data_IF_792750252910
#
_entry.id   IF_792750252910
#
_cell.length_a   1.000
_cell.length_b   1.000
_cell.length_c   1.000
_cell.angle_alpha   90.00
_cell.angle_beta   90.00
_cell.angle_gamma   90.00
#
_symmetry.space_group_name_H-M   'P 1'
#
loop_
_entity.id
_entity.type
_entity.pdbx_description
1 polymer ?
#
# COMPACT_ATOMS: atom_id res chain seq x y z
N UNK A 1 -53.19 74.84 -39.31
CA UNK A 1 -54.85 75.09 -39.93
C UNK A 1 -54.85 74.02 -41.49
N UNK A 2 -55.52 73.10 -41.27
CA UNK A 2 -56.72 72.09 -40.97
C UNK A 2 -55.26 70.42 -41.38
N UNK A 3 -55.86 69.74 -40.61
CA UNK A 3 -57.11 69.15 -40.01
C UNK A 3 -57.28 68.12 -40.91
N UNK A 4 -57.31 66.77 -40.44
CA UNK A 4 -58.18 65.26 -41.84
C UNK A 4 -57.78 64.41 -41.22
N UNK A 5 -58.80 63.46 -41.08
CA UNK A 5 -58.90 61.95 -40.60
C UNK A 5 -59.83 61.19 -41.27
N UNK A 6 -59.52 60.43 -41.45
CA UNK A 6 -60.48 59.08 -41.05
C UNK A 6 -60.14 57.61 -41.15
N UNK A 7 -61.16 56.51 -40.51
CA UNK A 7 -60.38 55.20 -40.55
C UNK A 7 -61.47 54.08 -41.53
N UNK A 8 -61.53 52.99 -41.20
CA UNK A 8 -60.58 52.01 -40.91
C UNK A 8 -60.99 50.86 -41.77
N UNK A 9 -59.59 49.49 -40.90
CA UNK A 9 -60.64 48.15 -41.66
C UNK A 9 -59.60 47.67 -42.64
N UNK A 10 -59.69 45.97 -43.61
CA UNK A 10 -60.24 44.69 -42.80
C UNK A 10 -59.20 43.52 -42.66
N UNK A 11 -58.54 42.46 -42.34
CA UNK A 11 -58.90 41.06 -41.89
C UNK A 11 -58.15 40.38 -42.96
N UNK A 12 -57.46 39.17 -42.60
CA UNK A 12 -56.97 37.92 -43.13
C UNK A 12 -57.47 36.60 -43.90
N UNK A 13 -56.82 36.09 -44.49
CA UNK A 13 -55.89 34.97 -44.41
C UNK A 13 -55.32 34.11 -45.61
N UNK A 14 -53.97 33.34 -45.37
CA UNK A 14 -53.92 32.35 -45.76
C UNK A 14 -53.55 31.75 -47.11
N UNK A 15 -52.03 31.77 -47.62
CA UNK A 15 -51.75 29.93 -48.23
C UNK A 15 -50.79 29.79 -48.00
N UNK A 16 -50.37 28.52 -47.63
CA UNK A 16 -49.01 27.84 -47.52
C UNK A 16 -48.70 26.42 -48.50
N UNK A 17 -47.57 26.92 -48.59
CA UNK A 17 -46.66 25.50 -49.07
C UNK A 17 -45.39 25.34 -48.61
N UNK A 18 -45.28 24.49 -47.64
CA UNK A 18 -43.96 24.23 -46.99
C UNK A 18 -42.73 23.04 -47.41
N UNK A 19 -42.12 22.68 -48.21
CA UNK A 19 -41.14 22.17 -48.75
C UNK A 19 -40.91 21.52 -47.57
N UNK A 20 -41.26 20.23 -47.15
CA UNK A 20 -40.57 19.19 -46.17
C UNK A 20 -39.19 18.87 -46.23
N UNK A 21 -37.96 19.43 -45.71
CA UNK A 21 -37.21 18.97 -46.12
C UNK A 21 -36.73 18.50 -45.14
N UNK A 22 -36.34 17.05 -45.45
CA UNK A 22 -36.06 16.27 -44.18
C UNK A 22 -34.98 15.83 -44.00
N UNK A 23 -33.90 17.21 -43.35
CA UNK A 23 -33.06 17.54 -42.39
C UNK A 23 -32.89 16.56 -41.39
N UNK A 24 -33.48 16.20 -40.70
CA UNK A 24 -33.64 15.58 -39.30
C UNK A 24 -32.58 13.67 -39.33
N UNK A 25 -33.27 13.03 -40.35
CA UNK A 25 -32.89 11.46 -40.34
C UNK A 25 -31.32 11.96 -40.82
N UNK A 26 -30.61 13.12 -41.53
CA UNK A 26 -29.10 12.54 -41.38
C UNK A 26 -28.45 13.53 -40.94
N UNK A 27 -28.97 14.46 -39.81
CA UNK A 27 -28.28 14.51 -38.08
C UNK A 27 -28.16 13.43 -37.49
N UNK A 28 -29.79 12.60 -37.70
CA UNK A 28 -29.11 11.27 -36.68
C UNK A 28 -28.15 10.51 -37.12
N UNK A 29 -27.99 9.91 -37.81
CA UNK A 29 -27.16 9.19 -38.41
C UNK A 29 -25.92 9.92 -38.35
N UNK A 30 -25.72 11.13 -38.69
CA UNK A 30 -24.58 11.88 -38.19
C UNK A 30 -23.76 11.85 -36.84
N UNK A 31 -25.05 11.74 -35.81
CA UNK A 31 -24.57 11.74 -34.78
C UNK A 31 -24.53 10.22 -34.06
N UNK A 32 -25.56 9.21 -34.47
CA UNK A 32 -25.14 8.04 -34.35
C UNK A 32 -23.70 7.77 -34.83
N UNK A 33 -23.36 7.94 -35.95
CA UNK A 33 -22.02 7.01 -36.20
C UNK A 33 -20.67 7.80 -35.69
N UNK A 34 -21.34 9.24 -35.08
CA UNK A 34 -19.80 9.77 -34.51
C UNK A 34 -20.34 9.35 -32.85
N UNK A 35 -20.91 8.95 -32.12
CA UNK A 35 -21.30 8.45 -30.99
C UNK A 35 -20.83 7.14 -31.23
N UNK A 36 -20.37 6.40 -31.79
CA UNK A 36 -20.08 4.97 -32.17
C UNK A 36 -18.61 5.03 -32.37
N UNK A 37 -17.67 5.77 -33.27
CA UNK A 37 -16.44 5.94 -33.16
C UNK A 37 -15.97 6.45 -31.82
N UNK A 38 -16.42 7.43 -31.56
CA UNK A 38 -16.31 7.70 -29.84
C UNK A 38 -16.20 7.26 -29.07
N UNK A 39 -16.96 6.11 -28.95
CA UNK A 39 -17.30 4.66 -27.85
C UNK A 39 -16.45 3.67 -28.34
N UNK A 40 -15.98 3.44 -29.51
CA UNK A 40 -15.12 2.74 -30.01
C UNK A 40 -13.58 3.63 -29.00
N UNK A 41 -13.20 4.18 -29.65
CA UNK A 41 -12.09 5.16 -29.12
C UNK A 41 -11.79 5.10 -28.37
N UNK A 42 -12.52 5.31 -26.91
CA UNK A 42 -12.66 5.39 -25.79
C UNK A 42 -12.09 3.82 -25.39
N UNK A 43 -12.84 2.59 -25.81
CA UNK A 43 -12.67 1.41 -25.34
C UNK A 43 -11.61 0.52 -26.06
N UNK A 44 -10.63 1.96 -26.93
CA UNK A 44 -9.45 0.85 -27.04
C UNK A 44 -8.31 1.56 -26.59
N UNK A 45 -8.77 2.77 -26.07
CA UNK A 45 -7.52 3.80 -25.48
C UNK A 45 -7.60 3.00 -23.91
N UNK A 46 -8.41 2.35 -23.48
CA UNK A 46 -8.89 1.65 -22.46
C UNK A 46 -7.82 0.52 -22.13
N UNK A 47 -7.65 -0.29 -23.82
CA UNK A 47 -6.73 -1.70 -23.72
C UNK A 47 -5.16 -0.91 -23.88
N UNK A 48 -4.76 0.23 -22.95
CA UNK A 48 -3.60 0.13 -22.50
C UNK A 48 -3.57 -1.55 -21.64
N UNK A 49 -2.61 -2.71 -22.16
CA UNK A 49 -2.47 -3.70 -21.03
C UNK A 49 -1.40 -3.50 -20.30
N UNK A 50 -1.75 -3.01 -19.10
CA UNK A 50 -1.19 -2.88 -17.65
C UNK A 50 -0.66 -4.18 -17.50
N UNK A 51 0.54 -4.90 -17.42
CA UNK A 51 1.21 -5.99 -17.18
C UNK A 51 0.65 -6.44 -15.58
N UNK A 52 -0.69 -7.25 -15.44
CA UNK A 52 -0.84 -8.11 -14.61
C UNK A 52 -0.07 -8.75 -13.78
N UNK A 53 0.99 -8.91 -14.74
CA UNK A 53 1.70 -9.59 -13.30
C UNK A 53 2.07 -8.58 -12.10
N UNK A 54 2.07 -9.67 -11.15
CA UNK A 54 2.60 -9.52 -9.78
C UNK A 54 1.69 -8.45 -8.97
N UNK A 55 0.65 -7.75 -8.95
CA UNK A 55 0.53 -6.89 -8.62
C UNK A 55 -0.92 -7.37 -7.47
N UNK A 56 -1.44 -8.74 -7.75
CA UNK A 56 -2.32 -9.78 -6.95
C UNK A 56 -1.46 -10.69 -5.85
N UNK A 57 -0.22 -10.46 -6.13
CA UNK A 57 0.68 -10.85 -5.05
C UNK A 57 1.11 -10.33 -4.01
N UNK A 58 1.53 -9.03 -4.31
CA UNK A 58 1.69 -8.19 -3.40
C UNK A 58 0.74 -7.36 -2.58
N UNK A 59 -0.73 -7.95 -2.87
CA UNK A 59 -1.82 -7.35 -2.90
C UNK A 59 -2.02 -8.29 -1.12
N UNK A 60 -1.37 -9.38 -1.22
CA UNK A 60 -1.57 -10.01 0.02
C UNK A 60 -0.66 -10.51 0.89
N UNK A 61 0.94 -9.76 0.22
CA UNK A 61 1.24 -9.84 1.45
C UNK A 61 2.39 -8.09 1.87
N UNK A 62 1.09 -7.81 2.61
CA UNK A 62 1.31 -6.19 3.39
C UNK A 62 0.77 -6.02 5.02
N UNK A 63 1.00 -6.10 5.42
CA UNK A 63 0.85 -5.57 6.82
C UNK A 63 0.57 -4.14 6.31
N UNK A 64 -0.88 -3.76 6.94
CA UNK A 64 -1.51 -2.46 6.32
C UNK A 64 -1.79 -1.79 7.83
N UNK A 65 -2.18 -0.68 8.17
CA UNK A 65 -2.89 -0.18 9.95
C UNK A 65 -3.75 1.01 9.31
N UNK A 66 -4.88 1.32 10.51
CA UNK A 66 -5.69 2.91 9.95
C UNK A 66 -5.44 3.54 11.48
N UNK A 67 -4.33 3.42 11.76
CA UNK A 67 -3.81 4.24 13.11
C UNK A 67 -2.39 4.03 13.21
N UNK A 68 -1.89 5.33 13.75
CA UNK A 68 -0.18 5.20 14.11
C UNK A 68 0.13 4.13 15.22
N UNK A 69 1.01 3.62 15.20
CA UNK A 69 1.29 2.81 16.10
C UNK A 69 1.34 3.79 17.69
N UNK A 70 0.91 3.42 18.91
CA UNK A 70 1.42 3.87 20.28
C UNK A 70 2.06 3.18 20.94
N UNK A 71 2.66 1.94 20.75
CA UNK A 71 3.55 1.14 21.75
C UNK A 71 4.56 0.51 20.01
N UNK A 72 5.99 0.64 21.12
CA UNK A 72 6.52 -0.27 20.10
C UNK A 72 6.18 -1.40 19.28
N UNK A 73 5.56 -2.60 19.81
CA UNK A 73 5.00 -3.41 19.03
C UNK A 73 3.86 -3.62 18.32
N UNK A 74 3.59 -2.29 18.22
CA UNK A 74 2.76 -1.77 17.01
C UNK A 74 3.65 -1.33 15.63
N UNK A 75 4.78 -0.20 15.98
CA UNK A 75 5.55 -0.30 15.19
C UNK A 75 5.98 -1.10 13.42
N UNK A 76 6.22 -0.61 12.63
CA UNK A 76 6.28 -1.66 11.57
C UNK A 76 8.21 -1.61 11.64
N UNK A 77 8.66 -2.90 11.52
CA UNK A 77 10.26 -2.65 11.35
C UNK A 77 10.29 -2.64 9.99
N UNK A 78 11.49 -1.98 9.94
CA UNK A 78 12.21 -1.79 8.34
C UNK A 78 13.76 -1.85 8.61
N UNK A 79 14.47 -2.82 7.90
CA UNK A 79 16.22 -2.76 7.47
C UNK A 79 16.82 -3.54 6.66
N UNK A 80 17.85 -3.29 6.30
CA UNK A 80 19.11 -4.04 5.63
C UNK A 80 19.81 -5.03 6.13
N UNK A 81 19.46 -5.85 7.20
CA UNK A 81 20.63 -6.42 8.08
C UNK A 81 21.57 -6.02 8.87
N UNK A 82 22.31 -4.73 8.61
CA UNK A 82 22.91 -4.50 9.23
C UNK A 82 22.07 -2.68 10.40
N UNK A 83 21.30 -2.11 9.70
CA UNK A 83 20.65 -1.13 10.28
C UNK A 83 18.88 -1.57 10.35
N UNK A 84 18.40 -1.21 11.50
CA UNK A 84 16.96 -1.43 11.76
C UNK A 84 16.07 -0.23 11.73
N UNK A 85 14.90 -0.18 11.62
CA UNK A 85 13.98 0.77 12.33
C UNK A 85 12.56 0.73 12.32
N UNK A 86 11.96 1.11 13.18
CA UNK A 86 10.64 0.45 13.88
C UNK A 86 9.76 2.02 13.57
N UNK A 87 8.95 2.09 12.74
CA UNK A 87 8.38 2.93 11.75
C UNK A 87 6.39 3.13 12.91
N UNK A 88 6.73 4.02 13.47
CA UNK A 88 5.16 4.57 14.11
C UNK A 88 4.14 5.36 13.29
N UNK A 89 4.11 5.80 12.56
CA UNK A 89 2.95 6.16 11.02
C UNK A 89 2.64 7.54 11.91
N UNK A 90 2.87 8.35 12.73
CA UNK A 90 2.75 9.62 13.13
C UNK A 90 2.11 10.84 12.42
N UNK A 91 1.21 11.55 12.62
CA UNK A 91 0.97 12.70 11.49
C UNK A 91 1.28 13.66 11.78
N UNK A 92 1.48 14.00 12.97
CA UNK A 92 1.82 15.60 13.00
C UNK A 92 3.75 14.99 14.01
N UNK A 93 3.70 14.41 14.38
CA UNK A 93 4.83 14.01 14.86
C UNK A 93 5.65 12.43 14.89
N UNK A 94 6.71 12.05 13.54
CA UNK A 94 6.68 10.74 13.34
C UNK A 94 7.66 10.47 14.56
N UNK A 95 7.58 8.55 14.72
CA UNK A 95 8.67 8.51 15.56
C UNK A 95 9.53 7.41 15.03
N UNK A 96 11.16 7.54 14.51
CA UNK A 96 11.30 6.28 13.88
C UNK A 96 12.66 6.29 14.80
N UNK A 97 12.22 4.64 16.05
CA UNK A 97 13.58 4.18 16.64
C UNK A 97 14.33 3.61 15.52
N UNK A 98 15.72 3.50 15.85
CA UNK A 98 16.92 2.98 15.24
C UNK A 98 17.65 1.95 15.92
N UNK A 99 18.42 0.76 15.33
CA UNK A 99 18.75 0.20 16.05
C UNK A 99 20.21 -0.12 14.77
N UNK A 100 21.29 -0.61 15.46
CA UNK A 100 22.60 -1.01 14.49
C UNK A 100 23.05 -2.18 15.24
N UNK A 101 22.93 -3.19 14.15
CA UNK A 101 23.31 -4.29 14.28
C UNK A 101 24.71 -4.74 15.46
N UNK A 102 25.69 -4.11 15.27
CA UNK A 102 26.60 -3.73 16.02
C UNK A 102 27.04 -3.04 17.64
N UNK A 103 25.64 -2.58 17.81
CA UNK A 103 26.01 -1.37 19.05
C UNK A 103 25.56 -2.54 20.29
N UNK A 104 26.43 -2.91 20.59
CA UNK A 104 26.31 -3.78 22.45
C UNK A 104 27.20 -3.11 23.23
N UNK A 105 26.86 -3.14 24.81
CA UNK A 105 27.71 -2.82 25.49
C UNK A 105 28.36 -4.16 26.04
N UNK A 106 29.51 -3.50 26.17
CA UNK A 106 30.86 -3.98 26.83
C UNK A 106 32.37 -4.33 26.23
N UNK A 107 32.96 -4.89 26.32
CA UNK A 107 34.10 -4.95 25.34
C UNK A 107 34.91 -6.35 25.06
N UNK A 108 35.50 -6.83 24.87
CA UNK A 108 35.64 -8.02 24.47
C UNK A 108 36.38 -8.58 25.52
N UNK A 109 35.93 -9.73 25.89
CA UNK A 109 36.06 -10.85 27.49
C UNK A 109 36.09 -12.08 27.15
N UNK A 110 37.06 -12.73 27.59
CA UNK A 110 37.28 -14.32 27.78
C UNK A 110 36.45 -15.21 28.90
N UNK A 111 34.82 -14.50 28.38
CA UNK A 111 34.00 -15.88 29.07
C UNK A 111 34.62 -17.43 29.28
N UNK A 112 35.71 -17.65 29.99
CA UNK A 112 36.09 -18.91 30.01
C UNK A 112 36.55 -19.07 31.25
N UNK A 113 35.92 -19.99 31.70
CA UNK A 113 36.20 -19.99 33.82
C UNK A 113 37.58 -20.87 33.66
N UNK A 114 38.70 -20.36 34.29
CA UNK A 114 40.29 -20.85 34.01
C UNK A 114 40.34 -21.78 34.86
N UNK A 115 40.86 -23.03 34.32
CA UNK A 115 40.63 -24.18 34.61
C UNK A 115 39.19 -25.43 34.78
N UNK A 116 38.29 -24.65 33.94
CA UNK A 116 36.97 -25.76 34.01
C UNK A 116 37.37 -26.59 33.29
N UNK A 117 38.61 -27.01 32.28
CA UNK A 117 38.95 -27.96 31.32
C UNK A 117 39.12 -29.67 32.55
N UNK A 118 39.77 -29.05 33.62
CA UNK A 118 39.87 -29.86 34.42
C UNK A 118 38.78 -30.51 35.22
N UNK A 119 37.37 -30.38 35.49
CA UNK A 119 36.22 -30.77 35.99
C UNK A 119 35.11 -31.59 34.64
N UNK A 120 35.52 -30.90 32.95
CA UNK A 120 34.97 -31.92 32.35
C UNK A 120 34.87 -33.22 32.30
N UNK A 121 35.65 -34.31 32.59
CA UNK A 121 35.94 -35.81 32.96
C UNK A 121 35.19 -36.17 33.56
N UNK A 122 35.09 -35.35 35.24
CA UNK A 122 34.20 -35.63 36.32
C UNK A 122 32.56 -35.13 35.65
N UNK A 123 32.24 -34.33 34.80
CA UNK A 123 31.23 -34.25 34.44
C UNK A 123 30.76 -35.39 33.29
N UNK A 124 31.30 -35.50 32.07
CA UNK A 124 31.00 -36.52 31.88
C UNK A 124 30.66 -38.17 32.45
N UNK A 125 31.52 -38.38 33.42
CA UNK A 125 31.45 -39.70 34.37
C UNK A 125 30.03 -39.54 34.73
N UNK A 126 29.72 -37.97 35.45
CA UNK A 126 28.52 -38.00 36.30
C UNK A 126 27.45 -38.18 35.19
N UNK A 127 27.33 -37.81 34.30
CA UNK A 127 25.97 -37.71 33.19
C UNK A 127 26.30 -39.22 32.63
N UNK A 128 27.14 -40.15 32.09
CA UNK A 128 27.17 -41.12 32.11
C UNK A 128 26.79 -42.69 33.42
N UNK A 129 26.93 -41.85 34.35
CA UNK A 129 26.11 -42.86 35.46
C UNK A 129 24.18 -42.44 35.99
N UNK A 130 24.10 -41.04 34.97
CA UNK A 130 22.82 -40.80 34.89
C UNK A 130 22.67 -39.72 36.28
N UNK A 131 23.45 -39.12 36.83
CA UNK A 131 23.61 -38.49 37.63
C UNK A 131 23.98 -36.84 37.52
N UNK A 132 22.58 -36.70 36.14
CA UNK A 132 22.42 -35.36 35.95
C UNK A 132 22.60 -34.14 36.78
N UNK A 133 21.92 -34.03 37.75
CA UNK A 133 21.36 -32.75 38.75
C UNK A 133 23.20 -32.44 39.39
N UNK A 134 24.16 -33.73 39.89
CA UNK A 134 25.45 -33.73 39.72
C UNK A 134 26.34 -33.36 38.97
N UNK A 135 26.17 -33.43 38.23
CA UNK A 135 27.18 -33.17 36.77
C UNK A 135 26.62 -31.28 36.45
N UNK A 136 25.37 -31.03 36.80
CA UNK A 136 25.13 -29.22 36.30
C UNK A 136 25.42 -28.88 37.31
N UNK A 137 25.38 -29.15 38.60
CA UNK A 137 26.01 -28.44 40.01
C UNK A 137 27.31 -28.09 39.87
N UNK A 138 28.16 -29.16 39.59
CA UNK A 138 29.58 -29.19 39.24
C UNK A 138 29.90 -27.95 38.41
N UNK A 139 29.32 -28.29 37.10
CA UNK A 139 29.39 -27.27 35.67
C UNK A 139 29.09 -26.28 35.88
N UNK A 140 28.40 -25.76 37.00
CA UNK A 140 27.48 -24.39 36.92
C UNK A 140 28.94 -23.77 38.58
N UNK A 141 28.94 -24.51 39.48
CA UNK A 141 30.42 -24.38 39.69
C UNK A 141 31.53 -23.86 39.46
N UNK A 142 31.97 -24.37 38.59
CA UNK A 142 33.13 -24.91 37.81
C UNK A 142 33.61 -24.70 36.14
N UNK A 143 32.58 -24.04 35.95
CA UNK A 143 32.57 -24.16 34.59
C UNK A 143 31.84 -22.88 34.06
N UNK A 144 31.23 -21.97 34.16
CA UNK A 144 30.36 -21.11 34.07
C UNK A 144 31.25 -19.98 35.45
#
# INVERSE_FOLDING_TARGET
MKGGQVKPEKVKPKVTSRVTRNSGAFTFYLLAFCLIITGCAISYVNQGGANRYDTDKWRNLKLWYRQPAQKWTEALPVGNGRLGAMVFGGTEHEQLQFNDDTLWTGEPHEYQHAGAVKYLPTVRKLLFEGKQRQAEQLAMERMM
#
